data_IF_498336322165
#
_entry.id   IF_498336322165
#
_cell.length_a   1.000
_cell.length_b   1.000
_cell.length_c   1.000
_cell.angle_alpha   90.00
_cell.angle_beta   90.00
_cell.angle_gamma   90.00
#
_symmetry.space_group_name_H-M   'P 1'
#
loop_
_entity.id
_entity.type
_entity.pdbx_description
1 polymer ?
#
# COMPACT_ATOMS: atom_id res chain seq x y z
N UNK A 1 -12.26 -2.37 -11.31
CA UNK A 1 -11.03 -3.40 -11.45
C UNK A 1 -11.18 -4.18 -12.65
N UNK A 2 -12.15 -3.48 -13.72
CA UNK A 2 -12.67 -4.64 -14.97
C UNK A 2 -11.11 -5.02 -15.70
N UNK A 3 -10.02 -4.38 -15.56
CA UNK A 3 -8.90 -4.85 -16.25
C UNK A 3 -8.39 -6.17 -15.34
N UNK A 4 -8.75 -6.64 -13.95
CA UNK A 4 -8.33 -8.13 -13.51
C UNK A 4 -9.64 -8.79 -13.39
N UNK A 5 -10.81 -8.69 -13.96
CA UNK A 5 -12.16 -9.28 -13.60
C UNK A 5 -12.73 -9.57 -12.52
N UNK A 6 -12.56 -8.41 -11.51
CA UNK A 6 -13.22 -8.22 -10.89
C UNK A 6 -14.79 -7.50 -10.04
N UNK A 7 -15.62 -7.61 -9.98
CA UNK A 7 -16.71 -6.46 -9.24
C UNK A 7 -16.45 -5.00 -8.45
N UNK A 8 -17.25 -4.40 -9.83
CA UNK A 8 -16.57 -2.87 -8.90
C UNK A 8 -16.26 -2.53 -7.60
N UNK A 9 -17.40 -3.07 -6.92
CA UNK A 9 -17.20 -2.83 -5.23
C UNK A 9 -15.98 -3.55 -4.39
N UNK A 10 -15.75 -4.34 -5.21
CA UNK A 10 -14.54 -4.93 -4.58
C UNK A 10 -12.90 -3.64 -4.58
N UNK A 11 -13.18 -2.46 -5.43
CA UNK A 11 -12.50 -1.16 -4.75
C UNK A 11 -12.82 -0.80 -3.55
N UNK A 12 -13.60 -0.81 -3.07
CA UNK A 12 -14.32 -0.98 -1.31
C UNK A 12 -12.83 -1.42 -0.48
N UNK A 13 -13.00 -3.05 -0.95
CA UNK A 13 -11.72 -3.65 0.29
C UNK A 13 -10.41 -2.85 0.12
N UNK A 14 -10.11 -2.30 -1.46
CA UNK A 14 -8.62 -2.24 -1.66
C UNK A 14 -8.82 -0.79 -0.73
N UNK A 15 -9.72 0.32 -0.74
CA UNK A 15 -9.55 1.27 -0.50
C UNK A 15 -9.37 1.48 1.27
N UNK A 16 -10.47 0.34 1.69
CA UNK A 16 -10.34 0.20 3.13
C UNK A 16 -9.49 -0.23 3.40
N UNK A 17 -8.81 -1.65 2.71
CA UNK A 17 -7.53 -1.93 3.22
C UNK A 17 -5.99 -0.90 2.89
N UNK A 18 -5.86 -0.08 2.28
CA UNK A 18 -4.72 0.94 1.93
C UNK A 18 -4.93 2.26 2.64
N UNK A 19 -6.22 2.47 3.18
CA UNK A 19 -6.57 3.40 4.64
C UNK A 19 -6.39 2.96 5.97
N UNK A 20 -6.53 1.39 6.41
CA UNK A 20 -6.77 1.30 7.73
C UNK A 20 -5.57 0.01 7.85
N UNK A 21 -6.42 -1.52 7.32
CA UNK A 21 -5.32 -2.47 7.26
C UNK A 21 -6.07 -3.15 6.62
N UNK A 22 -5.26 -4.56 6.56
CA UNK A 22 -5.74 -5.51 5.78
C UNK A 22 -6.80 -6.44 6.10
N UNK A 23 -7.21 -6.35 7.51
CA UNK A 23 -7.72 -6.99 8.43
C UNK A 23 -9.41 -6.13 7.96
N UNK A 24 -9.42 -4.77 8.28
CA UNK A 24 -10.84 -4.17 7.50
C UNK A 24 -11.19 -4.16 5.93
N UNK A 25 -10.04 -4.78 5.11
CA UNK A 25 -10.21 -5.02 4.16
C UNK A 25 -11.01 -6.56 3.96
N UNK A 26 -10.94 -7.28 4.58
CA UNK A 26 -11.30 -8.45 4.91
C UNK A 26 -12.63 -8.72 5.27
N UNK A 27 -13.13 -7.76 5.96
CA UNK A 27 -14.72 -7.71 6.27
C UNK A 27 -15.29 -7.45 5.09
N UNK A 28 -14.88 -6.14 4.08
CA UNK A 28 -15.74 -6.16 2.81
C UNK A 28 -15.60 -7.34 1.76
N UNK A 29 -14.77 -7.99 1.49
CA UNK A 29 -14.06 -9.52 1.09
C UNK A 29 -15.03 -10.59 1.32
N UNK A 30 -15.30 -10.52 2.60
CA UNK A 30 -16.17 -11.29 2.71
C UNK A 30 -17.92 -11.20 2.88
N UNK A 31 -18.24 -9.61 2.59
CA UNK A 31 -19.19 -9.47 2.20
C UNK A 31 -19.64 -9.57 0.85
N UNK A 32 -18.93 -9.45 -0.07
CA UNK A 32 -18.92 -9.68 -1.17
C UNK A 32 -19.23 -11.28 -2.17
N UNK A 33 -19.24 -12.44 -1.34
CA UNK A 33 -19.21 -13.52 -1.80
C UNK A 33 -18.31 -13.71 -2.97
N UNK A 34 -16.99 -13.04 -3.02
CA UNK A 34 -15.94 -13.23 -4.12
C UNK A 34 -15.80 -15.06 -4.05
N UNK A 35 -15.43 -15.48 -5.18
CA UNK A 35 -15.03 -16.63 -5.71
C UNK A 35 -13.71 -17.05 -5.17
N UNK A 36 -13.31 -18.18 -4.77
CA UNK A 36 -12.22 -18.41 -3.92
C UNK A 36 -10.43 -18.16 -5.08
N UNK A 37 -10.68 -17.90 -6.28
CA UNK A 37 -9.66 -17.19 -7.72
C UNK A 37 -9.95 -16.16 -7.67
N UNK A 38 -10.84 -14.82 -7.32
CA UNK A 38 -11.61 -13.79 -6.98
C UNK A 38 -10.43 -13.32 -5.75
N UNK A 39 -10.41 -13.74 -4.71
CA UNK A 39 -9.87 -13.63 -3.26
C UNK A 39 -8.58 -13.90 -3.19
N UNK A 40 -8.35 -14.37 -4.49
CA UNK A 40 -6.63 -14.86 -4.28
C UNK A 40 -5.93 -13.96 -5.29
N UNK A 41 -6.58 -13.09 -6.20
CA UNK A 41 -6.44 -11.84 -6.78
C UNK A 41 -6.29 -10.29 -5.57
N UNK A 42 -7.36 -10.50 -4.90
CA UNK A 42 -7.52 -9.48 -4.45
C UNK A 42 -6.59 -9.47 -2.83
N UNK A 43 -6.08 -10.80 -2.53
CA UNK A 43 -5.04 -10.91 -1.52
C UNK A 43 -3.69 -10.36 -2.05
N UNK A 44 -3.53 -10.93 -3.30
CA UNK A 44 -1.93 -10.06 -3.84
C UNK A 44 -2.05 -8.41 -4.17
N UNK A 45 -3.39 -8.23 -4.66
CA UNK A 45 -3.75 -6.94 -5.06
C UNK A 45 -3.40 -6.05 -3.40
N UNK A 46 -4.05 -6.31 -2.41
CA UNK A 46 -4.10 -5.94 -1.28
C UNK A 46 -2.82 -6.18 -0.46
N UNK A 47 -2.04 -6.91 -0.57
CA UNK A 47 -1.01 -7.04 -0.21
C UNK A 47 0.08 -6.21 -0.84
N UNK A 48 0.35 -6.14 -1.88
CA UNK A 48 1.23 -5.25 -2.34
C UNK A 48 0.68 -3.96 -2.62
N UNK A 49 -0.29 -3.45 -2.76
CA UNK A 49 -0.87 -1.64 -1.95
C UNK A 49 -0.78 -1.49 -0.50
N UNK A 50 -0.98 -2.17 0.49
CA UNK A 50 -0.74 -2.21 1.60
C UNK A 50 0.51 -1.95 1.99
N UNK A 51 1.79 -3.37 1.59
CA UNK A 51 3.33 -2.70 1.86
C UNK A 51 3.42 -1.66 1.40
N UNK A 52 3.55 -1.28 0.45
CA UNK A 52 3.73 0.12 -0.38
C UNK A 52 3.61 1.31 0.64
N UNK A 53 2.21 1.80 1.19
CA UNK A 53 1.73 2.46 2.90
C UNK A 53 2.04 2.20 3.79
N UNK A 54 2.43 1.00 4.15
CA UNK A 54 3.37 0.82 5.02
C UNK A 54 4.65 1.32 5.21
N UNK A 55 5.44 1.06 4.25
CA UNK A 55 7.00 1.52 3.98
C UNK A 55 6.86 3.13 4.16
N UNK A 56 6.10 3.76 3.12
CA UNK A 56 6.07 4.77 3.31
C UNK A 56 5.82 5.90 4.83
N UNK A 57 4.59 5.62 5.14
CA UNK A 57 4.00 5.97 6.78
C UNK A 57 5.08 5.37 7.76
N UNK A 58 5.53 4.23 7.43
CA UNK A 58 6.58 3.89 8.50
C UNK A 58 7.87 4.67 8.40
N UNK A 59 8.47 5.03 7.57
CA UNK A 59 9.60 6.10 7.54
C UNK A 59 9.14 7.29 7.82
N UNK A 60 8.04 7.74 7.40
CA UNK A 60 7.24 9.06 8.07
C UNK A 60 7.04 9.35 9.13
N UNK A 61 6.80 8.16 10.04
CA UNK A 61 6.13 7.68 11.54
C UNK A 61 6.66 9.07 12.45
N UNK A 62 7.50 9.26 12.49
CA UNK A 62 8.16 10.52 13.49
C UNK A 62 8.37 11.46 12.94
N UNK A 63 7.94 12.11 12.13
CA UNK A 63 8.32 13.19 11.04
C UNK A 63 7.94 14.40 11.87
N UNK A 64 6.99 14.64 12.60
CA UNK A 64 6.56 15.75 13.88
C UNK A 64 7.98 15.65 14.94
N UNK A 65 8.08 14.46 15.12
CA UNK A 65 8.98 14.64 16.72
C UNK A 65 10.47 14.63 16.42
N UNK A 66 10.69 13.97 15.07
CA UNK A 66 12.31 14.64 14.53
C UNK A 66 12.65 15.91 14.48
N UNK A 67 11.46 15.98 13.70
CA UNK A 67 11.27 17.98 13.20
C UNK A 67 11.29 18.49 14.68
N UNK A 68 10.90 18.67 15.02
CA UNK A 68 10.63 19.35 16.09
C UNK A 68 11.93 18.99 17.25
N UNK A 69 12.60 17.98 17.55
CA UNK A 69 13.77 17.65 18.00
C UNK A 69 15.24 18.20 17.59
N UNK A 70 14.60 18.17 15.80
CA UNK A 70 15.83 18.96 15.07
C UNK A 70 15.85 20.60 15.32
N UNK A 71 14.86 21.12 15.28
CA UNK A 71 14.62 22.77 15.56
C UNK A 71 15.09 22.90 16.53
N UNK A 72 14.88 22.25 17.70
CA UNK A 72 15.65 22.24 19.26
C UNK A 72 16.94 22.67 18.82
N UNK A 73 17.31 21.76 18.01
CA UNK A 73 19.16 21.84 18.41
C UNK A 73 19.78 22.93 16.98
N UNK A 74 18.74 23.60 16.29
CA UNK A 74 19.12 24.79 15.46
C UNK A 74 19.41 24.05 13.62
N UNK A 75 18.62 22.83 13.54
CA UNK A 75 19.07 22.44 12.04
C UNK A 75 17.70 22.80 11.31
N UNK A 76 18.10 22.75 9.86
CA UNK A 76 17.11 23.40 8.80
C UNK A 76 15.47 22.42 8.52
N UNK A 77 14.78 22.66 9.25
CA UNK A 77 13.52 21.74 9.07
C UNK A 77 12.77 21.94 7.47
N UNK A 78 13.06 22.14 6.67
CA UNK A 78 13.44 22.26 5.49
C UNK A 78 13.88 21.10 4.61
N UNK A 79 15.30 21.35 4.95
CA UNK A 79 16.12 19.84 4.69
C UNK A 79 15.84 18.57 5.25
N UNK A 80 15.70 18.68 6.27
CA UNK A 80 14.81 17.08 6.72
C UNK A 80 13.81 17.16 6.76
N UNK A 81 12.58 17.64 6.64
CA UNK A 81 11.31 17.02 5.85
C UNK A 81 11.59 16.67 4.42
N UNK A 82 12.37 17.42 3.46
CA UNK A 82 12.82 17.09 1.88
C UNK A 82 13.49 15.67 1.92
N UNK A 83 14.18 15.68 2.61
CA UNK A 83 14.77 13.99 3.20
C UNK A 83 14.89 13.29 2.86
N UNK A 84 13.60 13.28 4.25
CA UNK A 84 12.74 12.00 4.33
C UNK A 84 11.67 11.46 3.65
N UNK A 85 11.30 12.70 3.12
CA UNK A 85 10.08 12.39 2.21
C UNK A 85 10.48 11.41 1.04
N UNK A 86 11.88 12.20 0.51
CA UNK A 86 12.43 11.29 -0.88
C UNK A 86 13.33 10.08 -0.72
N UNK A 87 13.43 10.13 0.97
CA UNK A 87 13.93 8.79 1.35
C UNK A 87 12.91 8.04 1.33
N UNK A 88 11.61 8.18 2.01
CA UNK A 88 10.22 7.49 1.91
C UNK A 88 9.81 6.82 0.29
N UNK A 89 9.95 7.91 -0.48
CA UNK A 89 9.01 7.60 -1.72
C UNK A 89 10.22 6.75 -2.73
N UNK A 90 11.84 6.90 -2.32
CA UNK A 90 12.42 5.79 -3.15
C UNK A 90 12.34 4.69 -2.52
N UNK A 91 12.34 4.71 -0.79
CA UNK A 91 12.13 3.50 -0.38
C UNK A 91 11.23 2.31 -0.94
N UNK A 92 10.06 3.18 -0.65
CA UNK A 92 8.70 2.91 -1.27
C UNK A 92 9.11 2.76 -2.83
N UNK A 93 9.59 3.73 -4.11
CA UNK A 93 9.50 2.73 -4.90
C UNK A 93 10.48 1.27 -5.48
N UNK A 94 11.72 1.48 -4.26
CA UNK A 94 12.70 -0.10 -4.38
C UNK A 94 11.95 -0.96 -4.02
N UNK A 95 10.73 -0.73 -2.96
CA UNK A 95 10.10 -2.17 -2.78
C UNK A 95 9.25 -2.39 -3.86
N UNK A 96 8.29 -1.38 -4.48
CA UNK A 96 7.77 -1.72 -5.36
C UNK A 96 8.20 -2.72 -7.00
N UNK A 97 9.61 -2.32 -6.86
CA UNK A 97 10.17 -2.32 -7.89
C UNK A 97 11.14 -4.09 -7.47
N UNK A 98 11.02 -4.39 -6.34
CA UNK A 98 11.46 -5.56 -6.03
C UNK A 98 10.44 -6.64 -5.71
N UNK A 99 9.50 -6.32 -5.56
CA UNK A 99 8.23 -6.49 -5.07
C UNK A 99 7.37 -7.13 -6.28
N UNK A 100 8.10 -6.64 -7.56
CA UNK A 100 7.41 -6.96 -8.78
C UNK A 100 6.56 -8.42 -8.85
N UNK A 101 5.16 -8.43 -8.74
CA UNK A 101 4.90 -9.70 -9.31
C UNK A 101 4.94 -10.79 -10.32
N UNK A 102 5.82 -11.52 -10.54
CA UNK A 102 6.58 -12.04 -11.63
C UNK A 102 5.32 -11.95 -12.71
N UNK A 103 5.33 -11.48 -14.03
CA UNK A 103 4.49 -11.72 -15.19
C UNK A 103 3.91 -13.14 -15.35
N UNK A 104 2.98 -13.34 -14.64
CA UNK A 104 2.78 -14.83 -15.32
C UNK A 104 2.01 -15.43 -14.42
N UNK A 105 1.52 -14.65 -12.94
CA UNK A 105 0.38 -15.16 -11.99
C UNK A 105 -1.18 -14.72 -12.12
N UNK A 106 -0.98 -13.82 -12.93
CA UNK A 106 -2.54 -13.41 -13.59
C UNK A 106 -3.15 -14.02 -14.86
N UNK A 107 -3.43 -15.39 -15.46
CA UNK A 107 -3.70 -15.73 -16.18
C UNK A 107 -5.59 -16.11 -15.69
N UNK A 108 -6.18 -14.91 -16.31
CA UNK A 108 -7.32 -14.81 -16.81
C UNK A 108 -7.87 -15.92 -17.28
N UNK A 109 -8.60 -16.70 -16.87
CA UNK A 109 -9.08 -17.47 -17.23
C UNK A 109 -10.33 -17.25 -17.51
N UNK A 110 -11.14 -17.27 -19.02
CA UNK A 110 -12.29 -16.49 -18.98
C UNK A 110 -13.08 -17.49 -18.60
N UNK A 111 -14.37 -17.01 -17.77
CA UNK A 111 -15.73 -17.87 -18.36
C UNK A 111 -16.42 -17.43 -18.91
#
# INVERSE_FOLDING_TARGET
MRFVGLPGEAALAVVTGMLFNFYAALGIILALGLSAWQITIMAVILSCCHELVLVFLGICHSIIEDTVVFIALGANWWVLIGARFLIAAFAAFTVSFLMRPMPGAVTIKPK
#
